data_IF_554479849266
#
_entry.id   IF_554479849266
#
_cell.length_a   1.000
_cell.length_b   1.000
_cell.length_c   1.000
_cell.angle_alpha   90.00
_cell.angle_beta   90.00
_cell.angle_gamma   90.00
#
_symmetry.space_group_name_H-M   'P 1'
#
loop_
_entity.id
_entity.type
_entity.pdbx_description
1 polymer ?
#
# COMPACT_ATOMS: atom_id res chain seq x y z
N UNK A 1 57.49 6.98 33.56
CA UNK A 1 56.76 5.82 33.59
C UNK A 1 54.55 6.14 33.58
N UNK A 2 54.77 6.87 32.12
CA UNK A 2 53.28 7.05 32.07
C UNK A 2 52.54 6.81 30.71
N UNK A 3 51.42 6.40 30.30
CA UNK A 3 50.68 6.81 29.36
C UNK A 3 50.80 5.73 27.92
N UNK A 4 49.87 5.21 28.41
CA UNK A 4 49.09 3.84 27.69
C UNK A 4 47.32 3.57 28.09
N UNK A 5 46.50 4.41 28.60
CA UNK A 5 44.94 4.28 29.40
C UNK A 5 44.54 5.01 28.59
N UNK A 6 44.15 5.76 27.29
CA UNK A 6 42.84 6.36 27.14
C UNK A 6 42.29 6.48 25.67
N UNK A 7 42.64 5.25 24.73
CA UNK A 7 41.86 5.57 23.48
C UNK A 7 41.21 4.34 23.20
N UNK A 8 40.85 3.55 24.20
CA UNK A 8 39.96 2.30 24.03
C UNK A 8 38.35 2.38 24.42
N UNK A 9 37.89 3.66 24.92
CA UNK A 9 36.58 3.70 25.45
C UNK A 9 35.80 4.71 24.54
N UNK A 10 36.33 5.33 24.19
CA UNK A 10 35.57 6.64 23.31
C UNK A 10 34.76 5.93 22.18
N UNK A 11 34.75 4.15 21.37
CA UNK A 11 34.29 4.06 20.28
C UNK A 11 32.51 3.01 20.95
N UNK A 12 32.52 2.92 22.08
CA UNK A 12 31.58 1.72 22.52
C UNK A 12 30.02 3.18 22.33
N UNK A 13 30.22 4.22 22.43
CA UNK A 13 29.30 5.18 22.27
C UNK A 13 28.66 5.71 21.78
N UNK A 14 28.98 4.92 20.14
CA UNK A 14 28.04 5.82 19.39
C UNK A 14 27.06 4.35 18.81
N UNK A 15 26.87 3.54 19.17
CA UNK A 15 25.64 2.06 19.57
C UNK A 15 24.55 2.10 19.61
N UNK A 16 24.03 3.00 20.36
CA UNK A 16 22.95 2.86 21.40
C UNK A 16 22.27 4.49 20.76
N UNK A 17 22.28 4.65 19.89
CA UNK A 17 21.00 5.70 19.26
C UNK A 17 19.61 4.31 18.91
N UNK A 18 18.80 4.95 19.59
CA UNK A 18 17.39 3.81 19.16
C UNK A 18 17.39 4.11 17.57
N UNK A 19 17.31 3.45 16.30
CA UNK A 19 16.53 3.48 15.34
C UNK A 19 15.16 3.82 15.69
N UNK A 20 14.83 4.71 15.88
CA UNK A 20 13.54 5.06 15.76
C UNK A 20 12.62 4.63 14.60
N UNK A 21 12.25 3.55 14.40
CA UNK A 21 11.50 2.97 13.44
C UNK A 21 9.68 4.04 13.15
N UNK A 22 10.38 4.83 12.46
CA UNK A 22 9.45 5.73 11.80
C UNK A 22 7.76 5.11 11.63
N UNK A 23 6.86 5.22 13.02
CA UNK A 23 5.97 4.24 13.25
C UNK A 23 5.37 4.72 11.74
N UNK A 24 4.92 2.99 11.69
CA UNK A 24 4.43 2.66 9.96
C UNK A 24 2.89 3.49 10.26
N UNK A 25 2.20 4.25 8.73
CA UNK A 25 0.96 4.71 9.30
C UNK A 25 0.09 4.08 9.16
N UNK A 26 -0.94 3.72 9.97
CA UNK A 26 -2.12 3.33 10.90
C UNK A 26 -2.89 3.25 9.69
N UNK A 27 -3.11 4.52 8.92
CA UNK A 27 -4.04 4.76 8.02
C UNK A 27 -3.13 5.50 6.84
N UNK A 28 -4.18 5.54 5.39
CA UNK A 28 -4.10 6.16 4.20
C UNK A 28 -4.81 6.45 3.40
N UNK A 29 -4.84 7.82 2.51
CA UNK A 29 -5.96 8.48 1.78
C UNK A 29 -5.31 8.19 0.31
N UNK A 30 -5.84 7.50 -0.61
CA UNK A 30 -5.45 7.50 -1.90
C UNK A 30 -5.96 7.83 -2.81
N UNK A 31 -5.24 8.28 -3.72
CA UNK A 31 -6.20 8.67 -5.16
C UNK A 31 -5.25 8.13 -6.34
N UNK A 32 -5.69 7.74 -7.54
CA UNK A 32 -5.73 7.20 -8.49
C UNK A 32 -5.93 8.14 -9.92
N UNK A 33 -5.20 8.57 -10.13
CA UNK A 33 -5.88 9.79 -11.44
C UNK A 33 -5.90 9.52 -12.48
N UNK A 34 -4.91 8.32 -13.05
CA UNK A 34 -5.02 7.24 -14.43
C UNK A 34 -5.14 5.93 -13.86
N UNK A 35 -5.96 4.71 -14.93
CA UNK A 35 -5.31 3.31 -14.73
C UNK A 35 -5.68 3.05 -16.32
N UNK A 36 -5.49 1.61 -16.73
CA UNK A 36 -6.21 1.20 -17.37
C UNK A 36 -7.16 0.34 -17.79
N UNK A 37 -8.05 0.02 -18.17
CA UNK A 37 -9.13 -1.35 -18.09
C UNK A 37 -9.33 -2.16 -18.93
N UNK A 38 -9.64 -3.30 -19.20
CA UNK A 38 -9.65 -4.31 -20.21
C UNK A 38 -10.70 -5.59 -19.85
N UNK A 39 -11.77 -5.70 -20.72
CA UNK A 39 -12.96 -6.48 -20.73
C UNK A 39 -12.71 -7.05 -21.35
N UNK A 40 -13.37 -8.62 -21.68
CA UNK A 40 -13.28 -9.82 -22.27
C UNK A 40 -15.13 -9.66 -22.75
N UNK A 41 -14.60 -9.77 -24.39
CA UNK A 41 -16.05 -9.99 -25.36
C UNK A 41 -15.52 -10.16 -26.34
N UNK A 42 -16.14 -11.36 -27.03
CA UNK A 42 -16.60 -12.23 -28.42
C UNK A 42 -14.80 -12.85 -28.08
N UNK A 43 -14.45 -13.22 -26.59
CA UNK A 43 -13.15 -14.24 -26.88
C UNK A 43 -11.88 -13.46 -26.87
N UNK A 44 -11.84 -12.03 -26.63
CA UNK A 44 -10.64 -11.46 -26.32
C UNK A 44 -10.63 -10.37 -25.66
N UNK A 45 -9.83 -9.81 -24.78
CA UNK A 45 -9.29 -8.49 -23.80
C UNK A 45 -9.33 -7.41 -25.15
N UNK A 46 -10.81 -6.31 -24.60
CA UNK A 46 -10.51 -5.07 -25.33
C UNK A 46 -10.27 -3.68 -24.57
N UNK A 47 -9.91 -2.90 -24.75
CA UNK A 47 -9.16 -2.09 -24.02
C UNK A 47 -10.76 -0.76 -23.52
N UNK A 48 -10.81 -0.55 -22.36
CA UNK A 48 -11.83 0.36 -22.02
C UNK A 48 -11.54 1.56 -21.35
N UNK A 49 -12.45 2.64 -20.78
CA UNK A 49 -11.43 4.31 -20.58
C UNK A 49 -11.56 3.60 -18.46
N UNK A 50 -10.73 3.46 -18.17
CA UNK A 50 -11.04 3.56 -17.01
C UNK A 50 -11.18 4.63 -15.87
N UNK A 51 -12.04 5.22 -15.17
CA UNK A 51 -12.46 6.47 -14.62
C UNK A 51 -11.57 6.23 -13.38
N UNK A 52 -10.83 7.98 -12.26
CA UNK A 52 -10.28 7.59 -11.86
C UNK A 52 -10.65 7.03 -10.63
N UNK A 53 -9.87 7.32 -9.41
CA UNK A 53 -10.43 6.13 -8.48
C UNK A 53 -9.84 7.19 -6.91
N UNK A 54 -10.35 7.23 -5.92
CA UNK A 54 -10.47 7.70 -4.79
C UNK A 54 -10.74 6.73 -3.56
N UNK A 55 -10.04 6.01 -2.30
CA UNK A 55 -10.46 5.34 -1.31
C UNK A 55 -9.44 5.96 -0.13
N UNK A 56 -10.04 5.67 1.39
CA UNK A 56 -9.41 5.51 2.38
C UNK A 56 -8.60 4.07 2.77
N UNK A 57 -7.61 3.89 3.39
CA UNK A 57 -7.22 2.46 4.09
C UNK A 57 -6.94 2.54 6.21
N UNK A 58 -7.93 2.23 6.55
CA UNK A 58 -7.84 3.15 8.09
C UNK A 58 -7.52 1.47 8.78
N UNK A 59 -7.67 1.53 10.30
CA UNK A 59 -6.53 0.80 11.20
C UNK A 59 -5.94 -0.42 11.04
N UNK A 60 -5.07 -0.20 9.84
CA UNK A 60 -3.80 -0.90 9.49
C UNK A 60 -3.54 -1.77 11.04
N UNK A 61 -3.14 -2.73 11.10
CA UNK A 61 -3.01 -3.59 11.88
C UNK A 61 -1.89 -4.98 11.27
N UNK A 62 -0.80 -4.56 11.44
CA UNK A 62 0.30 -5.64 11.13
C UNK A 62 0.25 -6.44 11.68
N UNK A 63 0.61 -6.82 12.97
CA UNK A 63 0.00 -8.13 13.97
C UNK A 63 -1.10 -8.88 13.29
N UNK A 64 -1.80 -8.37 13.05
CA UNK A 64 -3.31 -9.27 13.23
C UNK A 64 -3.34 -8.99 11.42
N UNK A 65 -2.55 -8.61 10.47
CA UNK A 65 -2.41 -8.50 8.90
C UNK A 65 -4.18 -8.39 8.71
N UNK A 66 -4.89 -7.59 9.06
CA UNK A 66 -5.94 -6.78 8.92
C UNK A 66 -5.97 -5.16 9.06
N UNK A 67 -6.76 -4.52 7.92
CA UNK A 67 -7.19 -3.22 7.62
C UNK A 67 -8.68 -2.85 7.04
N UNK A 68 -9.20 -1.89 7.03
CA UNK A 68 -10.46 -1.11 6.91
C UNK A 68 -10.39 -0.94 5.67
N UNK A 69 -11.30 -0.80 4.32
CA UNK A 69 -10.85 -0.30 3.40
C UNK A 69 -12.05 0.91 3.37
N UNK A 70 -11.88 2.22 3.45
CA UNK A 70 -13.02 3.36 3.40
C UNK A 70 -13.58 3.84 2.02
N UNK A 71 -14.67 3.86 1.60
CA UNK A 71 -15.29 4.66 0.30
C UNK A 71 -16.51 5.59 1.05
N UNK A 72 -16.68 6.05 -0.32
CA UNK A 72 -17.90 6.55 0.30
C UNK A 72 -19.18 5.97 0.31
N UNK A 73 -19.55 4.92 -0.02
CA UNK A 73 -20.18 3.63 -0.04
C UNK A 73 -20.53 3.05 1.00
N UNK A 74 -18.99 2.82 2.21
CA UNK A 74 -18.98 2.36 3.11
C UNK A 74 -17.71 1.59 3.63
N UNK A 75 -17.73 0.79 4.71
CA UNK A 75 -16.50 0.48 5.35
C UNK A 75 -16.08 -1.14 4.75
N UNK A 76 -15.19 -1.64 4.17
CA UNK A 76 -14.74 -3.02 3.74
C UNK A 76 -13.75 -3.58 4.57
N UNK A 77 -13.32 -5.03 4.48
CA UNK A 77 -12.47 -5.47 5.02
C UNK A 77 -11.14 -5.95 4.26
N UNK A 78 -9.50 -5.76 5.09
CA UNK A 78 -8.61 -5.93 3.76
C UNK A 78 -7.41 -6.89 4.44
N UNK A 79 -7.39 -7.26 4.05
CA UNK A 79 -6.06 -8.49 4.34
C UNK A 79 -4.88 -7.76 3.97
N UNK A 80 -3.83 -8.35 5.22
CA UNK A 80 -2.46 -7.22 5.00
C UNK A 80 -1.55 -8.22 4.64
N UNK A 81 -0.04 -7.72 3.44
CA UNK A 81 0.94 -8.65 3.23
C UNK A 81 1.54 -7.83 3.25
N UNK A 82 2.79 -8.09 4.28
CA UNK A 82 3.88 -6.92 4.64
C UNK A 82 4.79 -7.68 3.72
N UNK A 83 5.83 -6.47 2.76
CA UNK A 83 7.00 -6.74 2.10
C UNK A 83 8.12 -5.91 2.32
N UNK A 84 9.10 -6.39 2.05
CA UNK A 84 10.32 -5.12 1.67
C UNK A 84 9.82 -4.01 0.83
N UNK A 85 10.06 -2.77 1.39
CA UNK A 85 9.28 -1.56 1.20
C UNK A 85 8.11 -1.47 0.53
N UNK A 86 7.24 -2.41 0.60
CA UNK A 86 5.65 -2.33 0.50
C UNK A 86 4.77 -2.84 1.64
N UNK A 87 3.70 -2.71 1.44
CA UNK A 87 2.30 -3.03 2.00
C UNK A 87 1.37 -2.95 0.91
N UNK A 88 0.84 -4.78 1.16
CA UNK A 88 -0.05 -5.00 0.19
C UNK A 88 -1.75 -5.38 0.72
N UNK A 89 -2.54 -4.53 0.14
CA UNK A 89 -3.89 -4.58 0.69
C UNK A 89 -4.91 -5.44 -0.09
N UNK A 90 -5.55 -6.37 0.66
CA UNK A 90 -5.92 -7.08 -0.48
C UNK A 90 -7.66 -7.07 0.19
N UNK A 91 -8.23 -7.11 -0.86
CA UNK A 91 -9.94 -6.93 -0.65
C UNK A 91 -10.74 -8.35 -1.57
N UNK A 92 -10.78 -9.09 -0.63
CA UNK A 92 -11.43 -10.49 -1.17
C UNK A 92 -12.67 -9.92 -0.78
N UNK A 93 -14.08 -9.90 -2.10
CA UNK A 93 -15.64 -9.66 -1.51
C UNK A 93 -15.90 -10.83 -2.58
N UNK A 94 -17.45 -10.96 -2.11
CA UNK A 94 -18.19 -11.42 -2.96
C UNK A 94 -18.09 -11.85 -4.52
N UNK A 95 -18.33 -12.81 -5.08
CA UNK A 95 -18.38 -13.61 -6.23
C UNK A 95 -16.84 -13.39 -6.82
N UNK A 96 -16.00 -13.41 -6.57
CA UNK A 96 -14.61 -13.98 -7.32
C UNK A 96 -13.97 -12.18 -7.30
N UNK A 97 -14.32 -11.33 -6.69
CA UNK A 97 -13.83 -9.75 -6.98
C UNK A 97 -12.85 -9.77 -5.84
N UNK A 98 -11.37 -9.63 -6.29
CA UNK A 98 -10.18 -9.60 -5.69
C UNK A 98 -9.72 -8.22 -6.52
N UNK A 99 -9.60 -7.27 -5.53
CA UNK A 99 -8.66 -5.93 -5.61
C UNK A 99 -7.54 -5.93 -4.72
N UNK A 100 -6.63 -5.64 -5.58
CA UNK A 100 -5.20 -5.41 -4.29
C UNK A 100 -4.90 -4.42 -4.89
N UNK A 101 -4.13 -3.45 -3.33
CA UNK A 101 -3.57 -2.06 -3.15
C UNK A 101 -2.32 -2.53 -3.14
N UNK A 102 -1.46 -1.66 -3.45
CA UNK A 102 0.37 -1.88 -3.08
C UNK A 102 0.22 -0.51 -2.83
N UNK A 103 1.34 -0.34 -1.48
CA UNK A 103 1.71 1.07 -1.22
C UNK A 103 2.73 0.66 -0.82
N UNK A 104 3.94 1.53 -2.07
CA UNK A 104 5.68 1.58 -1.46
C UNK A 104 5.40 2.11 -0.60
N UNK A 105 7.11 2.24 -0.06
CA UNK A 105 8.37 3.36 1.11
C UNK A 105 7.47 4.74 0.30
N UNK A 106 7.42 5.86 1.32
CA UNK A 106 7.33 7.01 0.86
C UNK A 106 8.71 7.96 -0.17
N UNK A 107 7.91 8.55 -1.33
CA UNK A 107 8.85 9.27 -1.95
C UNK A 107 9.29 10.56 -1.21
N UNK A 108 10.53 10.59 -0.75
CA UNK A 108 10.70 11.68 -0.02
C UNK A 108 10.33 13.26 -0.50
N UNK A 109 11.09 13.15 -1.99
CA UNK A 109 10.55 14.01 -3.05
C UNK A 109 9.39 14.38 -3.00
N UNK A 110 9.02 14.02 -3.25
CA UNK A 110 7.21 13.85 -3.26
C UNK A 110 6.69 14.39 -2.05
N UNK A 111 7.26 13.61 -0.88
CA UNK A 111 6.06 14.05 0.57
C UNK A 111 5.01 12.98 0.25
N UNK A 112 5.03 11.61 -1.06
CA UNK A 112 3.87 10.67 -0.55
C UNK A 112 4.28 9.46 -0.87
N UNK A 113 3.29 8.13 -0.51
CA UNK A 113 3.70 6.99 -1.29
C UNK A 113 3.17 6.34 -2.88
N UNK A 114 4.21 6.14 -3.23
CA UNK A 114 3.36 5.79 -4.65
C UNK A 114 2.55 4.42 -4.33
N UNK A 115 1.51 4.74 -5.37
CA UNK A 115 0.62 3.15 -4.83
C UNK A 115 0.18 2.99 -6.40
N UNK A 116 -0.33 1.24 -6.33
CA UNK A 116 -0.83 0.73 -7.49
C UNK A 116 -2.09 0.13 -6.49
N UNK A 117 -2.95 0.00 -7.66
CA UNK A 117 -4.59 -0.42 -7.68
C UNK A 117 -4.53 -1.23 -8.70
N UNK A 118 -5.04 -2.68 -8.79
CA UNK A 118 -5.57 -3.70 -9.47
C UNK A 118 -6.72 -4.01 -8.62
N UNK A 119 -7.75 -4.11 -9.72
CA UNK A 119 -9.17 -4.56 -9.76
C UNK A 119 -9.68 -6.16 -10.89
N UNK A 120 -9.88 -7.13 -10.20
CA UNK A 120 -10.18 -8.20 -11.15
C UNK A 120 -11.46 -8.52 -10.51
N UNK A 121 -12.36 -8.84 -11.34
CA UNK A 121 -13.63 -9.19 -11.38
C UNK A 121 -14.60 -9.38 -12.35
N UNK A 122 -15.68 -10.26 -12.26
CA UNK A 122 -16.42 -10.32 -13.24
C UNK A 122 -17.61 -9.78 -13.07
N UNK A 123 -18.33 -9.46 -14.46
CA UNK A 123 -19.65 -8.50 -14.45
C UNK A 123 -20.40 -9.38 -15.74
N UNK A 124 -21.25 -9.56 -15.23
CA UNK A 124 -22.09 -10.72 -15.93
C UNK A 124 -21.19 -12.01 -16.71
N UNK A 125 -20.80 -12.25 -16.05
CA UNK A 125 -19.70 -13.86 -16.19
C UNK A 125 -18.64 -13.36 -17.14
N UNK A 126 -18.17 -11.99 -17.42
CA UNK A 126 -17.48 -11.44 -18.85
C UNK A 126 -16.19 -10.90 -17.36
N UNK A 127 -14.79 -11.61 -18.15
CA UNK A 127 -13.51 -10.79 -16.50
C UNK A 127 -13.80 -9.38 -17.11
N UNK A 128 -13.54 -8.42 -16.50
CA UNK A 128 -13.07 -7.51 -16.14
C UNK A 128 -11.51 -7.22 -15.42
N UNK A 129 -10.70 -6.54 -15.74
CA UNK A 129 -9.16 -6.54 -15.20
C UNK A 129 -9.43 -4.62 -15.04
N UNK A 130 -8.39 -4.15 -14.40
CA UNK A 130 -8.44 -2.58 -14.37
C UNK A 130 -6.86 -2.52 -13.40
N UNK A 131 -6.03 -1.53 -13.80
CA UNK A 131 -4.80 -1.04 -13.12
C UNK A 131 -4.62 0.19 -13.02
N UNK A 132 -4.28 0.50 -12.21
CA UNK A 132 -4.18 2.11 -11.79
C UNK A 132 -2.65 2.24 -11.13
N UNK A 133 -2.51 3.38 -11.22
CA UNK A 133 -1.10 4.03 -10.51
C UNK A 133 -1.40 5.99 -10.15
N UNK A 134 -1.50 5.84 -8.48
CA UNK A 134 -1.41 6.92 -7.98
C UNK A 134 -0.44 7.05 -6.61
N UNK A 135 -1.22 7.86 -5.80
CA UNK A 135 -0.36 8.11 -4.30
C UNK A 135 -1.39 7.77 -3.52
N UNK A 136 -0.62 7.42 -2.61
CA UNK A 136 -1.27 7.77 -0.90
C UNK A 136 -0.66 8.52 -0.24
N UNK A 137 -1.66 9.10 0.59
CA UNK A 137 -0.83 10.23 1.61
C UNK A 137 -1.18 9.38 3.45
N UNK A 138 0.05 9.41 3.94
CA UNK A 138 -0.22 8.90 5.44
C UNK A 138 -1.80 9.76 6.05
N UNK A 139 -2.28 9.51 7.03
CA UNK A 139 -3.35 9.62 7.85
C UNK A 139 -2.79 9.37 9.24
N UNK A 140 -3.19 10.52 10.24
CA UNK A 140 -3.27 10.48 11.53
C UNK A 140 -4.65 9.48 11.98
#
# INVERSE_FOLDING_TARGET
MAGRISLALLLSALAALPARAADEPTAFACTFASGTAQVYEKGQFVPEKAAPLSFGIAAINTQAQTAELKTGQGTGTLRVVRAVNAMHFLEVATEGVLHITTIFDKDDAKGAYPAVHSRHFGLFGQPIVTQYHGFCAAKE
#
